data_IF_639286751848
#
_entry.id   IF_639286751848
#
_cell.length_a   1.000
_cell.length_b   1.000
_cell.length_c   1.000
_cell.angle_alpha   90.00
_cell.angle_beta   90.00
_cell.angle_gamma   90.00
#
_symmetry.space_group_name_H-M   'P 1'
#
loop_
_entity.id
_entity.type
_entity.pdbx_description
1 polymer ?
#
# COMPACT_ATOMS: atom_id res chain seq x y z
N UNK A 1 4.88 -1.01 -6.63
CA UNK A 1 3.86 -0.32 -6.75
C UNK A 1 2.67 -0.51 -5.39
N UNK A 2 1.94 0.80 -4.91
CA UNK A 2 0.83 0.93 -4.21
C UNK A 2 -0.23 0.08 -4.87
N UNK A 3 -0.89 -0.57 -4.73
CA UNK A 3 -2.25 -1.48 -5.69
C UNK A 3 -3.26 -0.72 -5.12
N UNK A 4 -4.81 -0.33 -5.92
CA UNK A 4 -5.43 0.23 -4.64
C UNK A 4 -7.04 -0.10 -5.97
N UNK A 5 -7.92 0.05 -5.44
CA UNK A 5 -9.20 -0.25 -6.03
C UNK A 5 -9.68 1.31 -5.67
N UNK A 6 -10.55 2.01 -6.42
CA UNK A 6 -11.31 3.40 -6.42
C UNK A 6 -12.90 2.82 -6.32
N UNK A 7 -12.91 2.76 -4.82
CA UNK A 7 -14.65 2.79 -4.58
C UNK A 7 -15.90 3.68 -5.53
N UNK A 8 -14.92 4.96 -4.61
CA UNK A 8 -15.81 6.01 -5.33
C UNK A 8 -15.07 7.12 -6.08
N UNK A 9 -15.58 8.41 -7.00
CA UNK A 9 -15.40 9.22 -7.81
C UNK A 9 -14.43 8.65 -8.51
N UNK A 10 -13.29 10.02 -8.63
CA UNK A 10 -11.99 9.71 -9.81
C UNK A 10 -10.72 10.51 -9.24
N UNK A 11 -9.50 9.45 -9.70
CA UNK A 11 -8.58 10.07 -9.57
C UNK A 11 -7.32 10.65 -10.77
N UNK A 12 -6.82 11.62 -10.39
CA UNK A 12 -6.03 12.28 -11.72
C UNK A 12 -4.70 11.85 -11.23
N UNK A 13 -4.03 11.71 -12.32
CA UNK A 13 -2.39 12.32 -12.31
C UNK A 13 -2.15 13.40 -11.72
N UNK A 14 -1.18 13.37 -10.74
CA UNK A 14 -0.35 14.95 -10.00
C UNK A 14 -1.31 15.62 -9.17
N UNK A 15 -2.53 14.55 -8.56
CA UNK A 15 -3.01 15.23 -7.68
C UNK A 15 -2.84 14.96 -6.00
N UNK A 16 -3.31 15.82 -5.68
CA UNK A 16 -2.80 15.65 -3.69
C UNK A 16 -4.27 14.54 -3.55
N UNK A 17 -3.94 13.10 -2.43
CA UNK A 17 -4.92 12.50 -2.03
C UNK A 17 -4.79 12.73 -0.49
N UNK A 18 -5.28 12.40 0.52
CA UNK A 18 -5.87 12.23 1.65
C UNK A 18 -5.91 10.96 1.99
N UNK A 19 -5.15 10.79 3.07
CA UNK A 19 -5.19 9.09 3.79
C UNK A 19 -5.79 9.46 5.16
N UNK A 20 -7.06 8.92 5.02
CA UNK A 20 -7.51 9.22 6.28
C UNK A 20 -7.84 8.61 7.68
N UNK A 21 -6.94 7.04 7.58
CA UNK A 21 -6.62 6.52 8.82
C UNK A 21 -5.39 7.31 9.78
N UNK A 22 -4.54 7.46 8.70
CA UNK A 22 -3.41 8.52 9.09
C UNK A 22 -3.20 9.94 9.14
N UNK A 23 -4.26 10.79 9.22
CA UNK A 23 -4.38 12.04 8.77
C UNK A 23 -3.09 12.72 8.21
N UNK A 24 -2.77 12.30 6.76
CA UNK A 24 -1.76 12.56 6.15
C UNK A 24 -2.25 13.19 4.75
N UNK A 25 -1.89 14.01 4.16
CA UNK A 25 -1.24 14.46 2.44
C UNK A 25 -0.78 13.65 2.32
N UNK A 26 -0.75 13.01 0.59
CA UNK A 26 0.26 12.11 -0.36
C UNK A 26 -0.26 12.73 -1.46
N UNK A 27 1.09 13.34 -2.37
CA UNK A 27 1.05 13.64 -3.67
C UNK A 27 1.36 12.46 -4.60
N UNK A 28 0.50 12.43 -5.93
CA UNK A 28 0.35 11.15 -6.81
C UNK A 28 1.09 12.04 -7.64
N UNK A 29 2.30 11.53 -8.37
CA UNK A 29 2.83 11.80 -9.39
C UNK A 29 1.68 10.91 -10.90
N UNK A 30 1.78 9.94 -10.83
CA UNK A 30 1.45 9.12 -11.82
C UNK A 30 0.74 7.90 -11.51
N UNK A 31 -0.31 7.47 -12.72
CA UNK A 31 -1.12 6.42 -12.75
C UNK A 31 -0.99 5.30 -13.24
N UNK A 32 -0.99 4.12 -13.01
CA UNK A 32 -0.96 2.97 -13.63
C UNK A 32 -1.93 2.08 -13.93
N UNK A 33 -2.33 1.20 -15.08
CA UNK A 33 -2.99 0.16 -14.88
C UNK A 33 -1.90 -0.93 -15.58
N UNK A 34 -2.12 -1.88 -14.65
CA UNK A 34 -0.97 -2.99 -14.87
C UNK A 34 -1.92 -4.19 -15.58
N UNK A 35 -1.18 -4.47 -17.14
CA UNK A 35 -1.64 -5.59 -17.67
C UNK A 35 -0.08 -6.90 -18.01
N UNK A 36 -0.15 -7.51 -17.01
CA UNK A 36 0.72 -8.27 -16.98
C UNK A 36 1.51 -7.82 -16.83
N UNK A 37 3.20 -8.32 -17.66
CA UNK A 37 4.53 -7.02 -17.29
C UNK A 37 4.59 -5.83 -18.57
N UNK A 38 3.08 -5.31 -18.76
CA UNK A 38 2.96 -3.78 -19.09
C UNK A 38 2.45 -3.10 -18.24
N UNK A 39 3.03 -1.90 -17.64
CA UNK A 39 2.98 -0.82 -17.19
C UNK A 39 2.17 0.13 -17.59
N UNK A 40 0.96 0.44 -18.31
CA UNK A 40 0.26 1.54 -19.17
C UNK A 40 0.20 3.09 -18.03
N UNK A 41 0.34 3.75 -18.14
CA UNK A 41 0.40 5.21 -17.88
C UNK A 41 -0.88 5.63 -17.95
N UNK A 42 -1.56 6.26 -17.35
CA UNK A 42 -2.71 6.77 -17.21
C UNK A 42 -3.08 8.37 -17.03
N UNK A 43 -3.98 9.03 -17.42
CA UNK A 43 -3.84 10.36 -16.54
C UNK A 43 -5.10 10.01 -15.59
N UNK A 44 -5.87 9.60 -15.84
CA UNK A 44 -7.20 9.35 -14.91
C UNK A 44 -7.87 7.93 -14.70
N UNK A 45 -8.02 7.37 -13.47
CA UNK A 45 -9.53 6.30 -12.81
C UNK A 45 -10.36 6.57 -12.35
N UNK A 46 -11.45 5.60 -12.80
CA UNK A 46 -12.82 6.29 -12.34
C UNK A 46 -13.33 5.14 -11.22
N UNK A 47 -14.12 5.16 -10.58
CA UNK A 47 -14.99 4.37 -9.96
C UNK A 47 -15.62 3.26 -9.95
N UNK A 48 -14.69 2.21 -9.37
CA UNK A 48 -14.64 0.44 -10.08
C UNK A 48 -13.13 0.29 -10.98
N UNK A 49 -12.37 1.02 -11.25
CA UNK A 49 -11.12 0.40 -11.60
C UNK A 49 -10.31 0.12 -10.33
N UNK A 50 -9.18 -0.72 -10.70
CA UNK A 50 -8.00 -0.88 -9.85
C UNK A 50 -6.80 -0.52 -10.94
N UNK A 51 -6.27 0.21 -9.98
CA UNK A 51 -5.02 1.14 -10.24
C UNK A 51 -3.69 0.87 -9.76
N UNK A 52 -2.72 0.95 -10.12
CA UNK A 52 -1.45 0.90 -9.38
C UNK A 52 -0.69 2.68 -8.94
N UNK A 53 0.01 2.78 -8.34
CA UNK A 53 0.94 4.03 -7.90
C UNK A 53 2.18 3.88 -7.94
N UNK A 54 3.23 4.83 -7.91
CA UNK A 54 4.28 4.82 -7.13
C UNK A 54 4.12 4.40 -5.30
N UNK A 55 5.16 3.63 -4.63
CA UNK A 55 5.20 3.43 -3.41
C UNK A 55 5.11 4.82 -2.90
N UNK A 56 3.87 4.91 -1.80
CA UNK A 56 3.49 6.05 -1.18
C UNK A 56 4.52 5.81 0.41
N UNK A 57 4.91 6.71 0.74
CA UNK A 57 5.31 7.36 2.28
C UNK A 57 5.11 6.80 3.11
N UNK A 58 3.49 7.29 3.51
CA UNK A 58 2.94 7.14 4.56
C UNK A 58 1.66 6.26 4.36
N UNK A 59 1.12 5.57 3.20
CA UNK A 59 0.27 4.50 3.41
C UNK A 59 0.46 2.94 3.29
N UNK A 60 -0.44 2.10 3.64
CA UNK A 60 0.08 0.83 4.17
C UNK A 60 -1.85 0.49 3.64
N UNK A 61 -0.93 -1.26 3.39
CA UNK A 61 -2.44 -1.86 2.80
C UNK A 61 -3.46 -1.92 4.10
N UNK A 62 -4.44 -1.51 3.64
CA UNK A 62 -6.22 -1.59 4.12
C UNK A 62 -6.34 -0.04 4.68
N UNK A 63 -5.17 0.91 4.28
CA UNK A 63 -5.63 2.30 4.82
C UNK A 63 -6.58 2.83 3.40
N UNK A 64 -7.48 3.66 4.00
CA UNK A 64 -8.11 4.51 2.62
C UNK A 64 -7.41 6.00 2.13
N UNK A 65 -7.94 5.90 1.09
CA UNK A 65 -7.45 7.55 0.08
C UNK A 65 -8.36 7.91 -0.06
N UNK A 66 -9.13 9.59 0.24
CA UNK A 66 -9.98 10.23 0.36
C UNK A 66 -9.67 11.94 -0.11
N UNK A 67 -10.33 12.56 -0.43
CA UNK A 67 -10.27 13.84 -0.55
C UNK A 67 -10.12 14.01 1.64
N UNK A 68 -9.68 15.58 1.37
CA UNK A 68 -9.40 16.09 2.90
C UNK A 68 -10.80 16.49 2.62
N UNK A 69 -11.97 17.07 1.69
CA UNK A 69 -12.73 18.23 2.35
C UNK A 69 -13.95 17.08 2.96
N UNK A 70 -14.25 15.72 2.10
CA UNK A 70 -14.96 14.43 2.93
C UNK A 70 -14.06 13.73 2.76
N UNK A 71 -13.61 12.97 3.91
CA UNK A 71 -12.75 12.43 4.39
C UNK A 71 -14.11 10.70 4.96
N UNK A 72 -13.17 9.74 3.77
CA UNK A 72 -13.73 8.72 4.38
C UNK A 72 -12.98 7.29 4.62
N UNK A 73 -13.24 6.56 5.62
CA UNK A 73 -12.77 5.40 5.87
C UNK A 73 -13.77 4.13 5.73
N UNK A 74 -13.16 3.16 4.87
CA UNK A 74 -13.72 1.69 4.39
C UNK A 74 -13.19 0.89 5.51
N UNK A 75 -14.04 -0.39 5.76
CA UNK A 75 -14.03 -0.94 6.82
C UNK A 75 -13.03 -1.85 6.43
N UNK A 76 -11.85 -1.93 7.64
CA UNK A 76 -10.79 -2.42 7.38
C UNK A 76 -11.05 -4.05 6.69
N UNK A 77 -10.18 -5.02 5.86
CA UNK A 77 -9.87 -6.03 5.22
C UNK A 77 -9.20 -6.85 6.95
N UNK A 78 -10.34 -7.64 6.83
CA UNK A 78 -9.71 -9.30 7.89
C UNK A 78 -8.46 -9.89 7.34
N UNK A 79 -7.57 -9.70 8.01
CA UNK A 79 -6.43 -10.23 8.10
C UNK A 79 -5.97 -11.24 9.02
N UNK A 80 -6.34 -12.92 7.91
CA UNK A 80 -5.75 -13.96 8.71
C UNK A 80 -4.60 -14.29 9.63
N UNK A 81 -5.17 -15.05 10.49
CA UNK A 81 -4.00 -15.21 11.81
C UNK A 81 -3.23 -16.49 11.20
N UNK A 82 -2.13 -16.20 11.28
CA UNK A 82 -1.13 -17.40 11.07
C UNK A 82 -1.18 -18.48 11.77
N UNK A 83 -1.31 -19.57 11.35
CA UNK A 83 -1.33 -20.43 12.28
C UNK A 83 0.25 -21.24 12.58
N UNK A 84 1.03 -20.77 11.61
CA UNK A 84 2.80 -21.45 12.15
C UNK A 84 3.44 -20.33 12.05
N UNK A 85 4.48 -20.97 12.90
CA UNK A 85 5.87 -20.01 13.21
C UNK A 85 6.89 -20.57 13.19
N UNK A 86 8.11 -19.73 12.24
CA UNK A 86 9.70 -20.37 12.33
C UNK A 86 10.28 -19.39 13.08
N UNK A 87 11.56 -19.82 13.68
CA UNK A 87 12.16 -19.68 14.25
C UNK A 87 13.51 -19.03 13.33
N UNK A 88 14.26 -17.99 12.91
CA UNK A 88 15.36 -17.89 12.25
C UNK A 88 16.48 -17.74 13.11
N UNK A 89 17.66 -18.11 12.87
CA UNK A 89 19.13 -17.94 13.47
C UNK A 89 19.99 -17.22 12.61
N UNK A 90 20.64 -16.06 13.00
CA UNK A 90 22.08 -16.00 12.67
C UNK A 90 22.82 -16.58 12.32
N UNK A 91 23.60 -17.21 10.66
CA UNK A 91 24.81 -17.65 10.73
C UNK A 91 25.90 -16.90 11.57
N UNK A 92 26.18 -15.59 11.22
CA UNK A 92 27.41 -15.24 11.83
C UNK A 92 26.78 -13.67 12.24
N UNK A 93 28.00 -13.72 13.54
CA UNK A 93 27.72 -12.63 14.70
C UNK A 93 27.51 -10.72 13.97
N UNK A 94 26.77 -10.64 14.15
CA UNK A 94 26.83 -9.26 13.88
C UNK A 94 25.55 -8.94 12.52
N UNK A 95 25.14 -9.82 11.64
CA UNK A 95 23.92 -10.07 10.83
C UNK A 95 22.22 -10.01 11.96
N UNK A 96 22.83 -9.96 12.66
CA UNK A 96 21.35 -9.62 13.68
C UNK A 96 19.99 -8.49 13.27
N UNK A 97 21.20 -7.01 12.87
CA UNK A 97 20.30 -5.82 12.34
C UNK A 97 20.06 -6.17 11.37
N UNK A 98 20.45 -6.88 9.91
CA UNK A 98 20.10 -6.72 8.82
C UNK A 98 19.32 -8.00 8.64
N UNK A 99 18.85 -8.77 9.47
CA UNK A 99 17.81 -10.16 9.25
C UNK A 99 16.64 -9.49 10.09
N UNK A 100 16.69 -8.10 11.07
CA UNK A 100 15.61 -7.43 11.74
C UNK A 100 15.37 -6.59 10.64
N UNK A 101 15.66 -5.94 9.93
CA UNK A 101 15.25 -5.11 9.01
C UNK A 101 14.80 -5.31 7.73
N UNK A 102 15.24 -6.57 7.50
CA UNK A 102 14.99 -7.52 5.95
C UNK A 102 13.26 -8.44 6.80
N UNK A 103 13.02 -8.73 7.80
CA UNK A 103 11.90 -9.33 7.82
C UNK A 103 11.02 -8.27 8.75
N UNK A 104 11.08 -6.79 8.94
CA UNK A 104 11.10 -5.56 9.05
C UNK A 104 9.82 -5.02 7.45
N UNK A 105 10.70 -5.32 6.89
CA UNK A 105 10.25 -4.93 5.51
C UNK A 105 9.22 -5.96 4.88
N UNK A 106 9.50 -7.24 5.52
CA UNK A 106 8.18 -8.02 4.76
C UNK A 106 7.19 -8.21 5.65
N UNK A 107 7.09 -7.86 6.78
CA UNK A 107 5.57 -7.77 7.43
C UNK A 107 5.24 -6.40 6.80
N UNK A 108 5.68 -5.65 6.82
CA UNK A 108 5.26 -4.33 6.01
C UNK A 108 4.19 -4.25 4.56
N UNK A 109 4.74 -5.29 4.18
CA UNK A 109 4.16 -5.84 2.85
C UNK A 109 3.15 -7.34 2.68
N UNK A 110 3.37 -8.01 3.66
CA UNK A 110 2.68 -9.14 3.91
C UNK A 110 2.26 -9.41 5.89
N UNK A 111 1.11 -9.01 5.81
CA UNK A 111 0.49 -8.41 7.26
C UNK A 111 -0.11 -9.97 8.37
N UNK A 112 0.71 -11.13 7.16
CA UNK A 112 0.32 -12.58 8.02
C UNK A 112 1.58 -12.77 8.34
N UNK A 113 2.95 -11.71 8.05
CA UNK A 113 3.98 -12.48 8.72
C UNK A 113 3.98 -11.75 9.83
N UNK A 114 4.04 -12.55 10.76
CA UNK A 114 3.86 -12.23 12.37
C UNK A 114 5.22 -12.96 13.09
#
# INVERSE_FOLDING_TARGET
FSLFKICSGVIKSDSVIYNANKDTEEKISRLYVLRGKDQIEVSELHAGDIGALGKLSNTSTGDTLSTKADPIIYDPIEISTPYTYIRFKTKNKGDDDKVSQALAKLMDEDLTLK
#
